data_IF_811264961631
#
_entry.id   IF_811264961631
#
_cell.length_a   1.000
_cell.length_b   1.000
_cell.length_c   1.000
_cell.angle_alpha   90.00
_cell.angle_beta   90.00
_cell.angle_gamma   90.00
#
_symmetry.space_group_name_H-M   'P 1'
#
loop_
_entity.id
_entity.type
_entity.pdbx_description
1 polymer ?
#
# COMPACT_ATOMS: atom_id res chain seq x y z
N UNK A 1 -0.59 -14.09 13.10
CA UNK A 1 -0.41 -14.62 11.32
C UNK A 1 0.29 -13.15 10.78
N UNK A 2 1.50 -12.87 10.06
CA UNK A 2 1.36 -11.41 9.47
C UNK A 2 1.17 -11.54 8.29
N UNK A 3 0.12 -10.56 8.61
CA UNK A 3 -0.99 -10.35 7.15
C UNK A 3 0.32 -9.03 6.28
N UNK A 4 0.73 -9.05 5.26
CA UNK A 4 1.45 -8.60 4.38
C UNK A 4 0.32 -7.98 3.16
N UNK A 5 0.55 -6.49 3.01
CA UNK A 5 -0.08 -5.65 2.28
C UNK A 5 0.79 -4.57 1.67
N UNK A 6 0.72 -5.35 0.28
CA UNK A 6 1.35 -4.68 -0.73
C UNK A 6 1.10 -3.45 -1.87
N UNK A 7 2.37 -2.55 -1.96
CA UNK A 7 2.17 -1.25 -2.62
C UNK A 7 2.75 -1.68 -3.67
N UNK A 8 2.50 -1.38 -5.07
CA UNK A 8 2.77 -1.04 -6.30
C UNK A 8 2.80 0.15 -7.28
N UNK A 9 3.74 0.43 -8.05
CA UNK A 9 3.59 1.32 -8.67
C UNK A 9 4.51 2.00 -9.76
N UNK A 10 4.65 2.57 -10.52
CA UNK A 10 5.19 3.05 -11.62
C UNK A 10 6.02 3.87 -10.81
N UNK A 11 5.74 4.78 -10.02
CA UNK A 11 6.63 6.12 -8.93
C UNK A 11 7.61 5.44 -8.01
N UNK A 12 8.68 6.03 -7.77
CA UNK A 12 9.37 5.07 -6.64
C UNK A 12 8.63 5.37 -5.68
N UNK A 13 8.65 4.88 -4.58
CA UNK A 13 8.23 5.06 -2.99
C UNK A 13 9.09 4.60 -2.40
N UNK A 14 9.30 5.78 -1.44
CA UNK A 14 10.13 5.60 -0.11
C UNK A 14 10.01 4.91 1.03
N UNK A 15 10.96 4.17 1.52
CA UNK A 15 10.84 3.15 1.96
C UNK A 15 11.16 3.26 3.87
N UNK A 16 10.80 2.60 4.42
CA UNK A 16 10.89 2.82 6.78
C UNK A 16 9.56 3.27 7.30
N UNK A 17 10.04 4.16 8.28
CA UNK A 17 8.78 4.39 8.75
C UNK A 17 8.07 5.70 8.68
N UNK A 18 6.98 5.96 8.38
CA UNK A 18 5.95 6.95 8.19
C UNK A 18 5.17 7.24 9.28
N UNK A 19 5.43 8.85 10.06
CA UNK A 19 4.82 9.27 10.53
C UNK A 19 3.68 10.45 10.43
N UNK A 20 3.08 11.12 11.36
CA UNK A 20 2.94 12.65 10.87
C UNK A 20 3.41 13.62 10.59
N UNK A 21 4.86 13.65 11.05
CA UNK A 21 5.53 14.43 11.01
C UNK A 21 6.70 13.91 9.54
N UNK A 22 6.31 13.19 8.78
CA UNK A 22 6.95 13.08 7.46
C UNK A 22 8.23 11.65 7.71
N UNK A 23 9.11 11.48 6.89
CA UNK A 23 9.42 10.25 6.62
C UNK A 23 10.90 9.67 7.58
N UNK A 24 10.83 8.97 8.15
CA UNK A 24 12.02 8.43 8.89
C UNK A 24 12.66 7.48 8.38
N UNK A 25 13.42 7.27 7.88
CA UNK A 25 14.70 6.14 6.99
C UNK A 25 14.93 5.31 7.97
N UNK A 26 14.66 4.28 7.69
CA UNK A 26 14.77 3.02 8.15
C UNK A 26 16.35 2.21 7.71
N UNK A 27 17.16 2.71 9.24
CA UNK A 27 18.75 2.75 9.62
C UNK A 27 19.14 1.40 9.05
N UNK A 28 18.13 -0.13 9.17
CA UNK A 28 18.60 -1.52 9.69
C UNK A 28 18.26 -1.90 11.15
N UNK A 29 17.45 -2.93 11.19
CA UNK A 29 17.46 -3.46 12.53
C UNK A 29 15.83 -3.40 13.19
N UNK A 30 14.53 -4.07 12.88
CA UNK A 30 13.71 -4.39 13.75
C UNK A 30 12.92 -2.95 14.43
N UNK A 31 12.57 -1.91 13.74
CA UNK A 31 11.79 -1.17 14.12
C UNK A 31 10.28 -1.51 14.66
N UNK A 32 9.96 -1.97 16.10
CA UNK A 32 8.85 -2.43 16.17
C UNK A 32 7.77 -0.85 16.00
N UNK A 33 6.93 -1.26 15.04
CA UNK A 33 5.79 -0.60 14.99
C UNK A 33 5.66 0.23 16.08
N UNK A 34 5.91 1.69 16.42
CA UNK A 34 5.42 2.43 17.92
C UNK A 34 3.96 2.99 17.62
N UNK A 35 3.07 2.81 18.38
CA UNK A 35 1.75 3.22 18.23
C UNK A 35 1.75 4.98 17.31
N UNK A 36 0.74 4.84 16.55
CA UNK A 36 0.59 6.06 15.34
C UNK A 36 2.41 6.00 14.65
N UNK A 37 2.45 4.73 13.52
CA UNK A 37 3.16 4.91 12.50
C UNK A 37 3.37 3.87 11.65
N UNK A 38 3.31 4.01 10.33
CA UNK A 38 3.19 3.10 9.30
C UNK A 38 4.41 2.41 8.80
N UNK A 39 5.00 1.28 9.11
CA UNK A 39 5.82 0.91 8.52
C UNK A 39 5.92 0.25 7.12
N UNK A 40 6.56 0.74 6.38
CA UNK A 40 6.56 0.92 4.57
C UNK A 40 8.11 0.11 4.29
N UNK A 41 7.89 -1.45 4.72
CA UNK A 41 9.50 -2.22 4.36
C UNK A 41 9.14 -2.51 2.20
N UNK A 42 10.88 -2.38 2.52
CA UNK A 42 10.87 -2.63 0.86
C UNK A 42 11.14 -4.07 0.20
N UNK A 43 9.80 -4.34 -0.01
CA UNK A 43 9.30 -5.78 -1.16
C UNK A 43 10.54 -5.98 -2.21
N UNK A 44 10.68 -7.76 -1.79
CA UNK A 44 11.11 -8.52 -2.73
C UNK A 44 10.48 -9.22 -3.69
N UNK A 45 8.91 -9.00 -3.37
CA UNK A 45 7.86 -10.27 -4.29
C UNK A 45 7.45 -9.53 -5.66
N UNK A 46 7.80 -10.95 -6.37
CA UNK A 46 7.45 -10.26 -7.92
C UNK A 46 5.78 -10.87 -7.78
N UNK A 47 5.05 -10.52 -8.46
CA UNK A 47 3.52 -10.97 -8.94
C UNK A 47 3.56 -10.81 -10.36
N UNK A 48 3.10 -12.21 -10.51
CA UNK A 48 3.03 -13.13 -11.86
C UNK A 48 1.49 -12.10 -12.66
N UNK A 49 1.94 -11.12 -14.25
CA UNK A 49 0.56 -10.62 -14.28
C UNK A 49 0.45 -8.97 -13.81
N UNK A 50 1.16 -8.45 -13.09
CA UNK A 50 1.41 -7.10 -12.46
C UNK A 50 2.24 -6.44 -12.86
N UNK A 51 2.07 -5.59 -14.33
CA UNK A 51 2.77 -4.84 -14.84
C UNK A 51 4.12 -4.09 -14.20
N UNK A 52 3.75 -3.78 -12.77
CA UNK A 52 4.62 -2.69 -11.76
C UNK A 52 4.97 -4.00 -10.76
N UNK A 53 6.29 -3.51 -10.71
CA UNK A 53 7.07 -3.99 -9.18
C UNK A 53 6.11 -3.66 -7.95
N UNK A 54 6.24 -4.62 -7.19
CA UNK A 54 5.79 -4.37 -5.47
C UNK A 54 6.98 -3.82 -5.40
N UNK A 55 6.94 -2.18 -4.47
CA UNK A 55 8.06 -1.60 -3.90
C UNK A 55 8.24 -1.95 -2.70
N UNK A 56 6.76 -1.70 -1.85
CA UNK A 56 6.45 -1.64 -0.15
C UNK A 56 5.67 -3.22 0.42
N UNK A 57 5.78 -3.51 1.28
CA UNK A 57 5.08 -4.21 2.22
C UNK A 57 4.67 -3.49 3.35
N UNK A 58 3.48 -2.92 3.70
CA UNK A 58 2.82 -2.67 5.08
C UNK A 58 3.12 -3.96 6.02
N UNK A 59 4.30 -3.41 7.02
CA UNK A 59 4.04 -4.32 8.15
C UNK A 59 2.96 -4.36 9.12
N UNK A 60 2.61 -5.68 9.60
CA UNK A 60 1.14 -6.07 10.64
C UNK A 60 0.24 -5.50 9.75
N UNK A 61 -0.12 -5.16 8.61
CA UNK A 61 -1.63 -4.77 8.34
C UNK A 61 -1.94 -3.00 8.40
N UNK A 62 -3.30 -2.91 7.93
CA UNK A 62 -3.96 -1.92 8.58
C UNK A 62 -5.62 -2.05 8.99
N UNK A 63 -5.92 -3.77 8.76
CA UNK A 63 -7.49 -3.82 9.28
C UNK A 63 -6.95 -5.16 9.31
N UNK A 64 -8.29 -5.75 10.02
CA UNK A 64 -8.80 -7.24 9.77
C UNK A 64 -8.86 -7.45 8.49
N UNK A 65 -8.29 -8.62 7.86
CA UNK A 65 -8.37 -9.32 6.41
C UNK A 65 -9.75 -10.18 6.88
N UNK A 66 -10.86 -10.17 7.19
CA UNK A 66 -11.78 -11.05 7.31
C UNK A 66 -12.94 -10.24 7.32
N UNK A 67 -12.90 -9.00 8.66
CA UNK A 67 -13.65 -8.19 8.84
C UNK A 67 -13.68 -6.64 8.08
N UNK A 68 -12.51 -6.28 7.10
CA UNK A 68 -11.93 -5.20 7.16
C UNK A 68 -11.95 -3.93 7.98
N UNK A 69 -12.29 -4.29 9.51
CA UNK A 69 -12.22 -3.77 10.43
C UNK A 69 -10.92 -3.26 10.56
N UNK A 70 -10.71 -1.92 10.37
CA UNK A 70 -9.39 -1.15 10.95
C UNK A 70 -9.04 -1.18 12.21
N UNK A 71 -7.63 -1.77 12.36
CA UNK A 71 -6.90 -1.88 13.96
C UNK A 71 -7.16 -0.77 14.27
N UNK A 72 -6.54 0.12 13.80
CA UNK A 72 -5.99 1.69 13.94
C UNK A 72 -6.81 2.34 12.55
N UNK A 73 -7.72 3.48 13.14
CA UNK A 73 -8.03 4.72 12.21
C UNK A 73 -6.62 5.43 11.52
N UNK A 74 -5.95 5.53 12.60
CA UNK A 74 -4.85 6.11 12.56
C UNK A 74 -3.83 5.75 11.31
N UNK A 75 -3.43 4.29 11.22
CA UNK A 75 -2.64 4.06 10.16
C UNK A 75 -3.04 4.18 8.93
N UNK A 76 -4.37 4.36 8.71
CA UNK A 76 -4.85 4.73 7.65
C UNK A 76 -4.81 6.00 7.61
N UNK A 77 -4.96 6.43 8.02
CA UNK A 77 -5.02 7.87 7.75
C UNK A 77 -3.25 8.60 7.45
N UNK A 78 -2.59 7.88 8.03
CA UNK A 78 -1.07 7.93 7.25
C UNK A 78 -0.38 7.39 6.37
N UNK A 79 -1.45 6.31 6.06
CA UNK A 79 -1.19 5.67 4.22
C UNK A 79 -1.66 6.71 3.70
N UNK A 80 -3.12 7.37 3.86
CA UNK A 80 -3.89 8.27 3.30
C UNK A 80 -2.56 9.39 2.62
N UNK A 81 -2.28 10.15 4.06
CA UNK A 81 -1.78 11.15 3.40
C UNK A 81 -0.04 10.50 3.04
N UNK A 82 0.74 9.63 2.78
CA UNK A 82 1.77 9.32 2.60
C UNK A 82 1.37 9.04 1.24
N UNK A 83 0.32 8.47 0.37
CA UNK A 83 -0.01 7.98 -0.79
C UNK A 83 -0.33 9.61 -1.49
N UNK A 84 -0.62 10.43 -0.74
CA UNK A 84 -0.59 12.25 -1.53
C UNK A 84 0.55 12.86 -1.45
N UNK A 85 1.44 12.81 -0.70
CA UNK A 85 2.55 13.16 -0.73
C UNK A 85 3.59 12.61 -1.81
N UNK A 86 3.26 11.12 -1.66
CA UNK A 86 4.14 10.67 -2.86
C UNK A 86 3.90 11.07 -4.25
N UNK A 87 2.42 11.23 -4.45
CA UNK A 87 1.79 11.40 -5.60
C UNK A 87 1.89 12.72 -6.10
N UNK A 88 2.33 13.99 -5.40
CA UNK A 88 1.94 15.37 -4.88
C UNK A 88 2.52 15.88 -6.64
N UNK A 89 3.53 15.72 -6.63
CA UNK A 89 4.63 16.11 -8.13
C UNK A 89 3.92 15.74 -9.46
N UNK A 90 2.92 14.80 -9.40
CA UNK A 90 2.49 13.87 -10.25
C UNK A 90 0.99 14.67 -10.67
N UNK A 91 0.81 15.68 -12.00
CA UNK A 91 -0.26 15.82 -12.56
C UNK A 91 -1.92 15.23 -11.95
N UNK A 92 -1.64 13.85 -12.17
CA UNK A 92 -2.76 12.92 -12.18
C UNK A 92 -2.23 11.74 -12.05
N UNK A 93 -2.77 11.01 -10.90
CA UNK A 93 -2.67 9.47 -10.37
C UNK A 93 -3.84 8.96 -9.85
N UNK A 94 -3.88 7.73 -10.27
CA UNK A 94 -5.03 6.19 -9.77
C UNK A 94 -4.72 5.59 -8.90
N UNK A 95 -5.16 4.83 -8.20
CA UNK A 95 -4.88 3.77 -7.46
C UNK A 95 -6.06 2.85 -8.24
N UNK A 96 -4.89 1.64 -8.46
CA UNK A 96 -5.99 0.64 -8.50
C UNK A 96 -5.86 -0.67 -7.42
N UNK A 97 -6.83 -1.36 -6.75
CA UNK A 97 -6.91 -2.46 -5.78
C UNK A 97 -6.56 -3.44 -6.98
N UNK A 98 -6.28 -4.32 -6.40
CA UNK A 98 -5.70 -5.43 -7.20
C UNK A 98 -6.00 -6.77 -6.33
N UNK A 99 -6.68 -8.29 -6.80
CA UNK A 99 -6.28 -9.32 -5.48
C UNK A 99 -5.69 -9.95 -6.13
N UNK A 100 -4.37 -10.17 -5.50
CA UNK A 100 -3.49 -10.87 -5.10
C UNK A 100 -3.46 -12.38 -4.72
N UNK A 101 -4.10 -13.17 -4.79
CA UNK A 101 -4.49 -14.63 -4.43
C UNK A 101 -2.62 -15.35 -4.49
N UNK A 102 -2.01 -16.06 -3.10
CA UNK A 102 -1.53 -17.05 -2.86
C UNK A 102 -2.04 -18.34 -2.45
N UNK A 103 -2.70 -19.19 -2.85
CA UNK A 103 -3.45 -20.16 -2.44
C UNK A 103 -2.71 -21.22 -1.94
N UNK A 104 -1.52 -21.76 -2.45
CA UNK A 104 -0.25 -22.92 -2.58
C UNK A 104 1.11 -22.91 -3.02
N UNK A 105 1.62 -21.67 -2.55
CA UNK A 105 3.02 -21.59 -2.77
C UNK A 105 3.07 -21.42 -4.31
N UNK A 106 2.56 -20.67 -5.22
CA UNK A 106 2.79 -20.44 -6.57
C UNK A 106 2.36 -19.27 -6.55
N UNK A 107 2.74 -18.78 -7.60
CA UNK A 107 3.35 -17.04 -8.10
C UNK A 107 1.58 -16.38 -7.68
N UNK A 108 2.08 -15.36 -7.06
CA UNK A 108 0.43 -14.49 -7.29
C UNK A 108 0.22 -13.90 -8.50
N UNK A 109 -1.17 -13.72 -8.00
CA UNK A 109 -2.00 -13.77 -9.88
C UNK A 109 -3.09 -12.70 -9.55
N UNK A 110 -3.25 -11.35 -10.46
CA UNK A 110 -3.99 -10.48 -10.13
C UNK A 110 -5.74 -11.12 -10.99
N UNK A 111 -6.50 -11.65 -9.82
CA UNK A 111 -8.40 -11.96 -10.31
C UNK A 111 -8.77 -10.74 -10.57
N UNK A 112 -8.83 -9.76 -9.65
CA UNK A 112 -9.63 -8.43 -10.12
C UNK A 112 -9.25 -7.17 -9.74
N UNK A 113 -9.32 -6.14 -10.68
CA UNK A 113 -9.19 -4.86 -9.82
C UNK A 113 -10.52 -3.96 -10.31
N UNK A 114 -10.48 -2.97 -8.83
CA UNK A 114 -11.16 -1.59 -8.54
C UNK A 114 -10.30 -0.07 -8.93
N UNK A 115 -10.60 -0.01 -9.98
CA UNK A 115 -9.45 1.52 -9.80
C UNK A 115 -10.73 2.47 -9.83
N UNK A 116 -9.42 3.34 -8.68
CA UNK A 116 -10.42 5.03 -8.10
C UNK A 116 -8.97 6.03 -8.56
N UNK A 117 -9.81 7.29 -9.10
CA UNK A 117 -9.10 8.22 -9.28
C UNK A 117 -8.00 8.95 -8.06
N UNK A 118 -7.16 9.03 -7.82
CA UNK A 118 -6.85 9.28 -6.42
C UNK A 118 -7.00 10.51 -5.61
N UNK A 119 -7.50 11.50 -6.81
CA UNK A 119 -8.27 13.16 -6.38
C UNK A 119 -10.30 12.39 -6.39
N UNK A 120 -10.55 11.71 -6.39
CA UNK A 120 -11.58 10.86 -5.99
C UNK A 120 -11.83 10.16 -4.12
N UNK A 121 -10.76 9.68 -3.94
CA UNK A 121 -10.94 9.21 -2.43
C UNK A 121 -11.29 9.86 -1.48
N UNK A 122 -12.31 10.25 -0.90
CA UNK A 122 -13.67 10.59 -0.15
C UNK A 122 -13.09 9.94 1.38
N UNK A 123 -12.22 9.75 1.76
CA UNK A 123 -11.76 8.64 2.64
C UNK A 123 -10.58 7.99 2.88
N UNK A 124 -10.16 7.84 4.08
CA UNK A 124 -9.09 6.70 4.01
C UNK A 124 -9.60 5.22 3.70
N UNK A 125 -10.48 5.48 4.63
CA UNK A 125 -11.60 3.81 4.20
C UNK A 125 -11.69 3.02 3.04
N UNK A 126 -11.31 4.48 2.07
CA UNK A 126 -11.40 3.55 0.60
C UNK A 126 -9.51 2.55 0.42
N UNK A 127 -9.03 3.24 0.98
CA UNK A 127 -7.79 2.13 0.84
C UNK A 127 -7.58 0.93 1.72
N UNK A 128 -9.18 0.87 2.69
CA UNK A 128 -9.00 -0.55 2.74
C UNK A 128 -9.02 -1.86 1.99
N UNK A 129 -7.86 -2.71 2.64
CA UNK A 129 -7.31 -3.70 1.68
C UNK A 129 -7.86 -5.21 2.08
N UNK A 130 -8.30 -6.48 1.69
CA UNK A 130 -8.33 -7.71 1.92
C UNK A 130 -7.56 -8.51 2.25
N UNK A 131 -7.36 -9.24 2.56
CA UNK A 131 -6.65 -10.34 2.30
C UNK A 131 -6.37 -11.07 1.20
N UNK A 132 -5.01 -11.08 0.53
CA UNK A 132 -4.69 -11.40 -0.91
C UNK A 132 -4.91 -10.07 -1.42
N UNK A 133 -4.81 -8.78 -1.02
CA UNK A 133 -4.96 -7.45 -2.21
C UNK A 133 -4.17 -6.82 -1.84
N UNK A 134 -3.50 -6.22 -3.08
CA UNK A 134 -2.21 -4.98 -3.55
C UNK A 134 -3.15 -3.95 -3.88
N UNK A 135 -2.62 -2.89 -3.28
CA UNK A 135 -2.50 -1.49 -3.80
C UNK A 135 -1.62 -1.05 -4.80
N UNK A 136 -1.98 -0.46 -5.87
CA UNK A 136 -1.80 0.02 -7.19
C UNK A 136 -1.33 1.52 -7.59
N UNK A 137 -0.72 2.28 -7.29
CA UNK A 137 -0.26 3.68 -7.71
C UNK A 137 -0.12 4.14 -8.92
N UNK A 138 -0.50 4.51 -9.34
CA UNK A 138 -0.02 4.62 -11.16
C UNK A 138 -0.56 6.49 -11.78
N UNK A 139 0.84 6.92 -12.16
CA UNK A 139 0.50 7.81 -12.91
C UNK A 139 0.11 7.91 -13.99
N UNK A 140 -1.10 9.01 -14.18
CA UNK A 140 -1.49 8.68 -15.67
C UNK A 140 -1.11 9.69 -16.58
N UNK A 141 -0.59 9.09 -17.55
CA UNK A 141 0.04 9.88 -18.49
C UNK A 141 -1.55 9.80 -19.63
N UNK A 142 -1.86 10.97 -20.31
CA UNK A 142 -2.62 11.89 -20.93
C UNK A 142 -4.34 11.57 -20.06
N UNK A 143 -4.53 12.86 -20.49
CA UNK A 143 -5.90 12.86 -21.35
C UNK A 143 -5.88 13.20 -22.78
#
# INVERSE_FOLDING_TARGET
MTSYYYIASDIELPSGIYKENGFEENKGIGVVSIDNSLDLTRSKQAVQGLKYPIQLEIVNGLCDPVTLEPDTYYELTLLYKYIYEVTREHKLCTIEIAHIWNEHRRDFKIKKKKKILLKQLKSPKELLLHEGEALIIKKTTNW
#
